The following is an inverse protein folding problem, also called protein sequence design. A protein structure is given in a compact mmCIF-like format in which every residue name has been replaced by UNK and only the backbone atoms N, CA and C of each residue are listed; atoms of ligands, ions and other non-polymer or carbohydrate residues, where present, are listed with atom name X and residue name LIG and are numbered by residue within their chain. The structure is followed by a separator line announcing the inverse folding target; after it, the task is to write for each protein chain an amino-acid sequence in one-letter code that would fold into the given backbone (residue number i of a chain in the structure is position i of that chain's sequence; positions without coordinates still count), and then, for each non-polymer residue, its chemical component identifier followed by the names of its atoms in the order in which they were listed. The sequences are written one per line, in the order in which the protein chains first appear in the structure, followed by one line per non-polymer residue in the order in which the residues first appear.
data_IF_974682886805
#
_entry.id   IF_974682886805
#
_cell.length_a   1.000
_cell.length_b   1.000
_cell.length_c   1.000
_cell.angle_alpha   90.00
_cell.angle_beta   90.00
_cell.angle_gamma   90.00
#
_symmetry.space_group_name_H-M   'P 1'
#
loop_
_entity.id
_entity.type
_entity.pdbx_description
1 polymer ?
#
# COMPACT_ATOMS: atom_id res chain seq x y z
N UNK A 1 2.10 28.90 15.08
CA UNK A 1 1.36 28.02 15.51
C UNK A 1 1.05 26.76 14.62
N UNK A 2 1.51 25.45 15.52
CA UNK A 2 1.44 24.18 14.87
C UNK A 2 -0.02 23.66 14.29
N UNK A 3 -1.03 24.17 15.18
CA UNK A 3 -2.23 23.95 14.68
C UNK A 3 -3.39 24.16 14.49
N UNK A 4 -4.42 24.83 13.67
CA UNK A 4 -5.48 26.14 13.44
C UNK A 4 -6.69 25.66 13.60
N UNK A 5 -7.03 23.78 14.33
CA UNK A 5 -7.96 23.60 14.63
C UNK A 5 -8.86 23.89 15.66
N UNK A 6 -9.81 24.30 15.85
CA UNK A 6 -10.52 24.99 16.95
C UNK A 6 -10.65 23.91 18.09
N UNK A 7 -10.27 24.09 19.06
CA UNK A 7 -9.70 23.22 20.61
C UNK A 7 -8.77 21.91 20.76
N UNK A 8 -8.37 22.54 19.64
CA UNK A 8 -7.02 21.62 19.51
C UNK A 8 -5.52 21.77 20.11
N UNK A 9 -4.56 20.97 20.42
CA UNK A 9 -3.54 21.89 21.36
C UNK A 9 -3.06 22.42 20.20
N UNK A 10 -2.31 23.48 21.07
CA UNK A 10 -1.30 24.09 19.43
C UNK A 10 0.18 24.51 20.02
N UNK A 11 1.37 24.32 19.85
CA UNK A 11 2.42 24.98 19.77
C UNK A 11 2.29 26.58 19.22
N UNK A 12 2.86 27.33 20.18
CA UNK A 12 3.07 28.82 19.29
C UNK A 12 4.22 29.33 19.04
N UNK A 13 5.05 29.86 18.17
CA UNK A 13 5.88 30.66 17.44
C UNK A 13 5.77 31.80 17.52
N UNK A 14 5.92 32.81 17.86
CA UNK A 14 5.58 34.36 18.10
C UNK A 14 7.02 34.93 18.05
N UNK A 15 6.61 35.82 16.91
CA UNK A 15 8.26 36.76 16.58
C UNK A 15 7.93 37.96 16.11
N UNK A 16 8.75 39.17 17.14
CA UNK A 16 8.39 40.49 16.76
C UNK A 16 10.08 41.06 16.52
N UNK A 17 10.04 42.71 16.62
CA UNK A 17 10.99 43.56 16.84
C UNK A 17 10.87 44.46 17.99
N UNK A 18 11.47 44.65 18.90
CA UNK A 18 11.48 45.66 19.96
C UNK A 18 12.38 46.57 19.26
N UNK A 19 11.54 47.71 18.42
CA UNK A 19 11.78 49.11 18.30
C UNK A 19 12.85 49.99 19.47
N UNK A 20 12.54 49.60 20.71
CA UNK A 20 12.99 50.37 22.11
C UNK A 20 13.78 49.30 22.92
N UNK A 21 13.95 48.12 22.63
CA UNK A 21 14.42 47.75 23.97
C UNK A 21 13.58 47.08 25.04
N UNK A 22 14.05 46.13 25.91
CA UNK A 22 13.93 45.92 27.52
C UNK A 22 14.59 46.35 28.38
N UNK A 23 14.50 47.37 28.74
CA UNK A 23 15.40 47.94 30.25
C UNK A 23 15.29 47.16 31.41
N UNK A 24 16.12 46.83 32.52
CA UNK A 24 15.93 46.50 33.79
C UNK A 24 14.95 46.71 34.43
N UNK A 25 14.09 45.83 34.77
CA UNK A 25 12.28 46.11 35.58
C UNK A 25 11.41 46.23 34.47
N UNK A 26 11.25 45.88 33.15
CA UNK A 26 10.36 46.20 32.20
C UNK A 26 10.03 45.02 32.12
N UNK A 27 8.50 44.48 31.37
CA UNK A 27 8.04 43.91 31.12
C UNK A 27 7.52 43.58 30.12
N UNK A 28 7.76 42.25 28.98
CA UNK A 28 7.14 41.79 27.78
C UNK A 28 5.85 41.41 28.05
N UNK A 29 4.56 41.58 27.05
CA UNK A 29 2.86 41.05 27.42
C UNK A 29 2.76 40.63 26.35
N UNK A 30 2.56 39.21 26.26
CA UNK A 30 1.67 38.53 25.41
C UNK A 30 0.15 38.14 25.65
N UNK A 31 -0.86 38.99 25.02
CA UNK A 31 -2.16 38.98 25.49
C UNK A 31 -2.95 37.89 24.30
N UNK A 32 -3.39 36.77 24.47
CA UNK A 32 -4.32 35.70 23.48
C UNK A 32 -5.93 36.63 24.08
N UNK A 33 -6.75 36.69 22.91
CA UNK A 33 -8.07 36.54 22.77
C UNK A 33 -8.46 35.71 24.02
N UNK A 34 -10.21 35.96 24.45
CA UNK A 34 -10.82 34.86 25.09
C UNK A 34 -11.36 33.65 24.88
N UNK A 35 -11.10 32.72 25.17
CA UNK A 35 -11.38 31.34 24.51
C UNK A 35 -10.05 30.54 24.18
N UNK A 36 -8.95 30.68 24.16
CA UNK A 36 -7.66 30.11 24.16
C UNK A 36 -7.09 29.72 25.49
N UNK A 37 -7.32 28.44 25.68
CA UNK A 37 -6.59 27.61 26.81
C UNK A 37 -5.34 27.92 27.10
N UNK A 38 -5.08 28.42 28.19
CA UNK A 38 -3.55 29.32 28.58
C UNK A 38 -3.03 28.03 29.80
N UNK A 39 -4.09 27.58 30.92
CA UNK A 39 -4.03 27.49 32.46
C UNK A 39 -3.01 26.46 32.69
N UNK A 40 -3.07 25.75 31.71
CA UNK A 40 -1.56 24.16 32.17
C UNK A 40 -0.22 24.83 31.75
N UNK A 41 0.21 25.95 31.18
CA UNK A 41 1.27 26.19 30.92
C UNK A 41 2.00 26.32 32.31
N UNK A 42 3.22 25.97 32.11
CA UNK A 42 4.62 26.40 33.38
C UNK A 42 5.58 27.06 32.73
N UNK A 43 6.70 27.17 32.88
CA UNK A 43 7.56 27.94 33.01
C UNK A 43 8.61 27.18 32.32
N UNK A 44 8.33 25.77 32.01
CA UNK A 44 9.12 25.12 31.33
C UNK A 44 8.67 24.69 29.70
N UNK A 45 7.37 25.15 29.48
CA UNK A 45 6.20 25.49 28.11
C UNK A 45 7.10 26.81 27.60
N UNK A 46 8.22 27.90 27.94
CA UNK A 46 8.69 28.98 27.47
C UNK A 46 9.83 29.13 26.95
N UNK A 47 10.47 29.68 26.05
CA UNK A 47 11.87 30.00 25.98
C UNK A 47 11.30 31.44 25.36
N UNK A 48 12.01 32.60 25.75
CA UNK A 48 11.84 33.73 25.31
C UNK A 48 13.87 33.95 24.64
N UNK A 49 13.79 34.21 23.18
CA UNK A 49 14.85 34.21 22.60
C UNK A 49 15.09 36.06 22.27
N UNK A 50 16.05 36.22 22.65
CA UNK A 50 16.96 37.36 21.88
C UNK A 50 17.99 37.31 20.71
N UNK A 51 17.57 37.94 19.66
CA UNK A 51 18.24 37.29 18.86
C UNK A 51 18.84 35.85 18.41
N UNK A 52 19.84 35.60 18.90
CA UNK A 52 20.13 34.16 18.64
C UNK A 52 19.86 33.22 19.99
N UNK A 53 19.99 34.31 21.66
CA UNK A 53 20.45 33.86 22.52
C UNK A 53 18.76 33.38 23.30
N UNK A 54 18.90 32.09 23.17
CA UNK A 54 17.83 31.56 24.31
C UNK A 54 18.01 32.52 26.11
N UNK A 55 17.14 33.06 26.55
CA UNK A 55 17.57 34.23 27.41
C UNK A 55 16.69 32.82 28.89
N UNK A 56 17.72 32.69 30.56
CA UNK A 56 16.69 31.74 31.25
C UNK A 56 16.04 32.25 31.40
N UNK A 57 14.80 31.02 32.09
CA UNK A 57 13.31 31.92 32.00
C UNK A 57 13.58 31.27 33.95
N UNK A 58 12.30 31.74 34.95
CA UNK A 58 11.97 31.03 35.92
C UNK A 58 10.61 31.70 36.62
N UNK A 59 9.70 31.30 37.60
CA UNK A 59 8.46 31.88 37.79
C UNK A 59 8.24 33.14 38.49
N UNK A 60 9.59 33.47 39.00
CA UNK A 60 10.05 35.10 39.49
C UNK A 60 11.37 35.13 38.65
N UNK A 61 11.71 36.28 38.25
CA UNK A 61 12.77 36.90 38.02
C UNK A 61 13.85 37.04 39.24
N UNK A 62 14.99 37.08 39.09
CA UNK A 62 15.83 37.19 39.95
C UNK A 62 17.56 37.78 39.20
N UNK A 63 18.02 38.40 39.45
CA UNK A 63 19.13 38.89 38.66
C UNK A 63 19.07 38.75 37.39
N UNK A 64 19.99 38.08 36.04
CA UNK A 64 19.81 37.84 34.95
C UNK A 64 18.47 37.31 34.09
N UNK A 65 18.26 36.34 35.35
CA UNK A 65 17.03 35.26 34.84
C UNK A 65 15.66 36.24 34.49
N UNK A 66 14.75 35.74 33.88
CA UNK A 66 13.65 36.30 33.29
C UNK A 66 12.87 35.81 34.37
N UNK A 67 11.83 36.17 34.42
CA UNK A 67 10.25 35.71 35.17
C UNK A 67 9.42 35.18 33.82
N UNK A 68 8.90 34.44 34.03
CA UNK A 68 7.97 34.07 33.18
C UNK A 68 6.36 33.67 33.77
N UNK A 69 5.54 33.92 34.04
CA UNK A 69 3.63 34.15 34.36
C UNK A 69 2.70 34.24 33.61
N UNK A 70 2.01 33.14 33.65
CA UNK A 70 0.23 33.02 32.80
C UNK A 70 -0.57 33.43 34.06
N UNK A 71 -1.54 34.83 33.54
CA UNK A 71 -2.40 35.12 34.29
C UNK A 71 -3.53 35.27 33.28
N UNK A 72 -4.77 34.26 33.30
CA UNK A 72 -5.84 34.38 32.19
C UNK A 72 -5.06 34.31 30.95
N UNK A 73 -5.59 35.27 30.20
CA UNK A 73 -4.73 35.21 28.47
C UNK A 73 -3.67 35.78 28.57
N UNK A 74 -3.11 36.11 29.33
CA UNK A 74 -1.75 37.17 29.37
C UNK A 74 -0.84 36.39 29.66
N UNK A 75 -0.02 36.08 29.10
CA UNK A 75 2.00 35.96 29.61
C UNK A 75 2.64 37.02 29.73
N UNK A 76 3.02 36.66 30.73
CA UNK A 76 4.13 38.02 31.04
C UNK A 76 5.53 37.87 31.28
N UNK A 77 6.10 37.91 30.43
CA UNK A 77 7.91 38.36 30.79
C UNK A 77 8.24 39.58 31.17
N UNK A 78 8.71 39.13 33.03
CA UNK A 78 9.50 40.24 33.83
C UNK A 78 11.24 39.57 33.30
N UNK A 79 11.54 41.34 33.41
CA UNK A 79 13.01 41.13 33.81
C UNK A 79 13.26 41.97 35.17
N UNK A 80 14.55 41.37 35.75
CA UNK A 80 14.93 41.80 36.70
C UNK A 80 15.91 42.97 36.39
N UNK A 81 17.22 42.19 35.93
CA UNK A 81 18.65 42.73 35.58
C UNK A 81 18.73 42.75 34.01
N UNK A 82 18.03 41.57 33.47
CA UNK A 82 18.23 41.71 32.36
C UNK A 82 17.51 42.43 31.32
N UNK A 83 18.56 42.63 30.36
CA UNK A 83 18.02 43.41 28.93
C UNK A 83 17.57 42.81 27.71
N UNK A 84 17.23 43.16 26.83
CA UNK A 84 17.26 43.69 25.67
C UNK A 84 17.44 44.62 24.58
N UNK A 85 18.52 44.66 23.70
CA UNK A 85 19.11 46.00 23.15
C UNK A 85 17.61 46.07 22.06
N UNK A 86 17.72 47.70 21.76
CA UNK A 86 17.34 48.53 21.10
C UNK A 86 17.16 47.54 19.52
N UNK A 87 15.99 47.56 18.42
CA UNK A 87 15.74 46.70 17.71
C UNK A 87 16.37 45.48 17.16
N UNK A 88 16.24 44.23 18.44
CA UNK A 88 16.72 43.29 18.52
C UNK A 88 15.27 42.07 18.02
N UNK A 89 15.59 41.33 17.31
CA UNK A 89 14.23 40.43 17.26
C UNK A 89 14.03 39.44 18.26
N UNK A 90 12.96 39.68 18.74
CA UNK A 90 12.29 38.70 19.74
C UNK A 90 11.69 37.39 19.40
N UNK A 91 12.06 36.27 19.61
CA UNK A 91 11.30 34.97 19.45
C UNK A 91 11.11 34.67 21.00
N UNK A 92 9.03 34.42 20.31
CA UNK A 92 8.58 33.63 21.78
C UNK A 92 8.06 31.98 21.58
N UNK A 93 8.76 31.28 21.56
CA UNK A 93 7.81 29.84 21.78
C UNK A 93 7.40 29.34 23.31
N UNK A 94 6.16 28.90 22.71
CA UNK A 94 5.07 28.34 23.63
C UNK A 94 4.69 27.26 23.29
N UNK A 95 5.11 26.19 24.23
CA UNK A 95 4.52 24.76 24.14
C UNK A 95 5.65 23.57 24.11
N UNK A 96 5.44 22.42 23.16
CA UNK A 96 6.40 21.75 23.04
C UNK A 96 7.22 22.05 22.50
N UNK A 97 7.05 22.81 21.17
CA UNK A 97 8.12 23.28 20.87
C UNK A 97 9.89 24.47 21.51
N UNK A 98 8.99 24.66 22.72
CA UNK A 98 9.89 25.63 23.51
C UNK A 98 10.59 24.02 24.56
N UNK A 99 10.44 23.13 24.32
CA UNK A 99 11.12 21.70 25.08
C UNK A 99 10.05 21.13 26.41
N UNK A 100 8.97 21.75 26.68
CA UNK A 100 7.51 21.54 27.68
C UNK A 100 7.06 20.29 27.24
N UNK A 101 5.82 20.35 27.72
CA UNK A 101 4.98 19.54 27.64
C UNK A 101 3.69 19.83 27.39
N UNK A 102 2.99 21.52 28.02
CA UNK A 102 1.77 21.26 27.51
C UNK A 102 1.81 22.55 26.35
N UNK A 103 0.35 23.15 25.90
CA UNK A 103 0.59 23.77 24.67
C UNK A 103 -0.97 24.16 24.84
N UNK A 104 -1.04 25.70 24.15
CA UNK A 104 -1.82 26.51 24.03
C UNK A 104 -3.26 25.50 23.79
N UNK A 105 -4.29 25.18 24.23
CA UNK A 105 -5.66 25.58 23.73
C UNK A 105 -6.57 26.35 22.63
N UNK A 106 -6.32 26.10 21.63
CA UNK A 106 -6.91 27.08 20.27
C UNK A 106 -8.52 27.39 20.75
N UNK A 107 -8.96 28.11 20.31
CA UNK A 107 -10.48 28.82 20.42
C UNK A 107 -11.43 27.65 20.32
N UNK A 108 -12.54 27.33 20.63
CA UNK A 108 -13.56 26.83 20.31
C UNK A 108 -14.36 27.21 19.24
N UNK A 109 -14.27 28.58 19.15
CA UNK A 109 -15.07 28.74 17.88
C UNK A 109 -13.59 29.62 16.77
N UNK A 110 -13.97 29.11 15.27
CA UNK A 110 -13.62 29.42 14.16
C UNK A 110 -13.52 31.25 14.35
N UNK A 111 -12.13 31.15 13.48
CA UNK A 111 -12.37 33.01 13.35
C UNK A 111 -11.03 33.43 13.56
N UNK A 112 -11.00 34.67 12.82
CA UNK A 112 -9.44 35.70 13.06
C UNK A 112 -9.40 36.31 14.26
N UNK A 113 -8.33 35.81 15.29
CA UNK A 113 -8.11 36.27 16.23
C UNK A 113 -6.60 37.30 16.39
N UNK A 114 -7.10 38.55 17.30
CA UNK A 114 -5.80 39.46 17.00
C UNK A 114 -4.82 39.30 18.68
N UNK A 115 -3.73 38.57 18.35
CA UNK A 115 -2.99 38.32 19.58
C UNK A 115 -2.51 39.68 19.77
N UNK A 116 -1.90 40.29 20.80
CA UNK A 116 -0.92 41.04 21.25
C UNK A 116 -0.13 41.25 21.73
N UNK A 117 0.97 42.37 21.24
CA UNK A 117 2.39 42.15 22.23
C UNK A 117 2.23 43.87 23.13
N UNK A 118 2.69 43.93 24.05
CA UNK A 118 2.41 45.38 25.27
C UNK A 118 3.55 44.82 26.19
N UNK A 119 3.12 45.82 26.96
CA UNK A 119 3.91 45.60 28.31
C UNK A 119 5.00 47.27 29.04
N UNK A 120 5.46 47.03 30.06
CA UNK A 120 6.24 48.19 30.61
C UNK A 120 7.31 48.69 29.84
N UNK A 121 7.74 47.80 28.80
CA UNK A 121 8.90 48.24 28.24
C UNK A 121 8.44 49.33 27.11
N UNK A 122 6.58 49.79 26.33
CA UNK A 122 6.42 50.68 26.12
C UNK A 122 6.52 50.10 24.23
N UNK A 123 6.85 49.13 23.67
CA UNK A 123 6.20 48.91 22.42
C UNK A 123 5.32 47.98 22.51
N UNK A 124 4.38 47.99 21.24
CA UNK A 124 3.41 47.55 21.01
C UNK A 124 2.87 46.80 19.70
N UNK A 125 2.44 45.19 19.51
CA UNK A 125 2.63 44.90 18.10
C UNK A 125 0.87 44.71 18.17
N UNK A 126 0.19 43.85 17.21
CA UNK A 126 -0.81 42.86 17.46
C UNK A 126 -0.31 41.67 15.93
N UNK A 127 -0.85 40.44 16.15
CA UNK A 127 -1.07 39.38 15.30
C UNK A 127 -2.11 38.65 15.02
N UNK A 128 -2.26 38.58 13.98
CA UNK A 128 -3.76 37.98 13.53
C UNK A 128 -3.47 36.00 13.44
N UNK A 129 -4.26 35.57 13.98
CA UNK A 129 -4.57 34.05 14.16
C UNK A 129 -5.48 33.75 13.57
N UNK A 130 -5.21 32.34 12.85
CA UNK A 130 -6.91 32.20 12.23
C UNK A 130 -7.04 30.51 12.98
N UNK A 131 -7.93 30.71 13.21
CA UNK A 131 -8.67 29.26 13.70
C UNK A 131 -9.53 28.36 12.66
N UNK A 132 -9.77 27.71 12.87
CA UNK A 132 -10.59 26.70 11.07
C UNK A 132 -11.44 25.32 12.25
N UNK A 133 -12.36 25.10 11.63
CA UNK A 133 -13.38 24.50 12.34
C UNK A 133 -12.18 22.60 12.27
N UNK A 134 -12.01 23.06 11.23
CA UNK A 134 -10.60 21.70 11.38
C UNK A 134 -9.36 21.96 10.31
N UNK A 135 -7.90 21.87 10.51
CA UNK A 135 -7.30 21.78 9.14
C UNK A 135 -6.70 20.98 8.79
N UNK A 136 -7.42 19.74 8.87
CA UNK A 136 -6.92 18.62 8.46
C UNK A 136 -7.95 18.41 7.05
N UNK A 137 -7.16 18.08 5.87
CA UNK A 137 -7.14 17.64 4.98
C UNK A 137 -7.28 15.86 4.26
N UNK A 138 -8.48 15.53 4.62
CA UNK A 138 -8.60 13.79 4.21
C UNK A 138 -8.48 13.62 2.33
N UNK A 139 -7.30 12.26 2.38
CA UNK A 139 -7.24 11.85 0.96
C UNK A 139 -7.76 10.62 1.38
N UNK A 140 -8.40 10.19 0.23
CA UNK A 140 -8.35 8.54 -0.06
C UNK A 140 -8.45 8.03 -1.13
N UNK A 141 -8.42 6.94 -1.81
CA UNK A 141 -8.32 6.69 -3.24
C UNK A 141 -8.57 5.03 -3.24
N UNK A 142 -9.18 4.65 -4.41
CA UNK A 142 -9.77 3.37 -4.16
C UNK A 142 -9.16 2.17 -5.29
N UNK A 143 -8.54 1.09 -5.30
CA UNK A 143 -8.10 0.35 -6.14
C UNK A 143 -8.97 -0.99 -6.67
N UNK A 144 -9.31 -1.15 -8.08
CA UNK A 144 -10.23 -1.86 -8.40
C UNK A 144 -9.86 -3.25 -8.70
N UNK A 145 -10.20 -4.12 -8.38
CA UNK A 145 -10.16 -6.03 -8.41
C UNK A 145 -9.90 -6.16 -10.45
N UNK A 146 -9.07 -6.53 -10.42
CA UNK A 146 -8.47 -7.08 -11.49
C UNK A 146 -7.63 -8.74 -12.04
N UNK A 147 -8.40 -9.49 -12.78
CA UNK A 147 -7.77 -10.63 -13.58
C UNK A 147 -7.91 -10.65 -14.73
N UNK A 148 -6.40 -11.03 -15.43
CA UNK A 148 -5.96 -10.94 -16.84
C UNK A 148 -5.77 -12.72 -16.85
N UNK A 149 -6.30 -13.04 -17.70
CA UNK A 149 -5.96 -14.78 -18.48
C UNK A 149 -6.22 -14.90 -19.94
N UNK A 150 -5.69 -15.53 -20.39
CA UNK A 150 -5.36 -15.67 -21.86
C UNK A 150 -4.75 -16.88 -22.04
N UNK A 151 -5.06 -17.44 -23.68
CA UNK A 151 -4.53 -18.97 -24.22
C UNK A 151 -3.74 -18.24 -25.31
N UNK A 152 -2.58 -18.76 -25.30
CA UNK A 152 -1.63 -18.26 -26.40
C UNK A 152 -2.30 -18.88 -27.84
N UNK A 153 -3.02 -20.32 -28.04
CA UNK A 153 -3.75 -20.40 -29.42
C UNK A 153 -5.31 -21.37 -28.63
N UNK A 154 -6.11 -21.55 -29.39
CA UNK A 154 -7.06 -22.85 -29.24
C UNK A 154 -7.17 -23.85 -30.58
N UNK A 155 -6.05 -23.48 -30.91
CA UNK A 155 -5.83 -25.11 -31.63
C UNK A 155 -4.52 -25.34 -31.32
N UNK A 156 -4.58 -26.87 -31.25
CA UNK A 156 -3.43 -27.46 -30.87
C UNK A 156 -3.38 -29.14 -31.81
N UNK A 157 -2.75 -29.70 -32.29
CA UNK A 157 -2.78 -30.90 -32.52
C UNK A 157 -1.92 -31.96 -33.08
N UNK A 158 -2.51 -33.07 -32.58
CA UNK A 158 -0.97 -34.21 -32.70
C UNK A 158 -0.70 -34.43 -34.41
N UNK A 159 -1.54 -34.06 -35.41
CA UNK A 159 -0.85 -34.92 -36.49
C UNK A 159 -1.64 -36.18 -37.00
N UNK A 160 -0.72 -36.97 -37.30
CA UNK A 160 -1.01 -38.24 -37.56
C UNK A 160 -0.37 -39.08 -36.47
N UNK A 161 -1.63 -40.01 -35.69
CA UNK A 161 -0.73 -40.81 -34.83
C UNK A 161 0.05 -42.42 -34.93
N UNK A 162 1.08 -42.70 -34.23
CA UNK A 162 1.49 -43.51 -34.27
C UNK A 162 1.95 -44.59 -32.90
N UNK A 163 1.48 -45.89 -33.54
CA UNK A 163 1.43 -46.70 -32.61
C UNK A 163 3.14 -47.22 -31.93
N UNK A 164 3.97 -46.84 -32.49
CA UNK A 164 5.45 -47.23 -32.43
C UNK A 164 6.03 -46.04 -31.40
N UNK A 165 5.89 -45.21 -31.33
CA UNK A 165 6.21 -43.84 -30.34
C UNK A 165 5.43 -42.65 -30.19
N UNK A 166 5.60 -42.22 -29.07
CA UNK A 166 4.88 -40.99 -28.57
C UNK A 166 4.53 -39.68 -29.20
N UNK A 167 3.62 -39.18 -29.42
CA UNK A 167 3.00 -38.41 -30.39
C UNK A 167 2.86 -36.70 -29.07
N UNK A 168 3.75 -35.59 -29.48
CA UNK A 168 3.25 -34.36 -28.80
C UNK A 168 2.56 -33.45 -29.84
N UNK A 169 1.70 -32.81 -28.66
CA UNK A 169 0.34 -31.97 -29.66
C UNK A 169 1.71 -30.58 -29.79
N UNK A 170 1.29 -29.97 -31.19
CA UNK A 170 1.47 -28.49 -31.63
C UNK A 170 0.66 -27.85 -31.86
N UNK A 171 1.14 -26.30 -31.79
CA UNK A 171 0.16 -24.99 -32.41
C UNK A 171 -0.19 -25.47 -33.57
N UNK A 172 0.85 -25.89 -34.55
CA UNK A 172 0.49 -26.04 -36.00
C UNK A 172 -0.50 -27.60 -36.45
N UNK A 173 -0.57 -28.25 -35.30
CA UNK A 173 -1.59 -28.92 -35.71
C UNK A 173 -0.76 -30.36 -36.30
N UNK A 174 0.13 -30.21 -36.56
CA UNK A 174 0.91 -30.96 -37.25
C UNK A 174 1.44 -33.04 -36.00
N UNK A 175 1.89 -32.51 -35.00
CA UNK A 175 2.06 -33.41 -34.19
C UNK A 175 3.88 -33.02 -34.16
N UNK A 176 4.40 -33.71 -32.84
CA UNK A 176 5.74 -33.39 -32.98
C UNK A 176 6.53 -35.19 -32.44
N UNK A 177 7.48 -35.70 -32.80
CA UNK A 177 7.48 -36.97 -31.80
C UNK A 177 9.17 -36.39 -30.79
N UNK A 178 9.67 -35.44 -30.63
CA UNK A 178 10.04 -34.38 -29.32
C UNK A 178 8.83 -33.73 -28.52
N UNK A 179 9.29 -33.34 -26.88
CA UNK A 179 8.77 -32.84 -26.53
C UNK A 179 8.75 -31.33 -26.91
N UNK A 180 7.21 -30.92 -27.03
CA UNK A 180 7.16 -29.61 -27.43
C UNK A 180 5.93 -28.93 -26.58
N UNK A 181 6.17 -27.49 -26.29
CA UNK A 181 4.81 -26.79 -25.20
C UNK A 181 3.97 -26.86 -27.00
N UNK A 182 2.84 -27.05 -26.57
CA UNK A 182 1.54 -26.72 -27.62
C UNK A 182 0.62 -25.63 -27.49
N UNK A 183 0.75 -24.98 -25.97
CA UNK A 183 0.79 -23.80 -25.55
C UNK A 183 0.95 -23.04 -24.65
N UNK A 184 0.27 -22.10 -24.58
CA UNK A 184 0.65 -21.32 -22.94
C UNK A 184 -0.54 -20.72 -22.53
N UNK A 185 -0.99 -20.73 -21.04
CA UNK A 185 -1.78 -20.21 -20.68
C UNK A 185 -1.19 -18.47 -19.55
N UNK A 186 -1.53 -17.73 -19.67
CA UNK A 186 -1.34 -16.75 -18.90
C UNK A 186 -2.06 -15.61 -17.99
N UNK A 187 -2.09 -15.78 -16.54
CA UNK A 187 -3.02 -15.58 -15.85
C UNK A 187 -1.98 -13.92 -14.60
N UNK A 188 -2.75 -13.09 -14.69
CA UNK A 188 -2.62 -11.98 -13.60
C UNK A 188 -3.20 -11.52 -12.45
N UNK A 189 -3.24 -11.12 -11.39
CA UNK A 189 -3.67 -10.46 -10.49
C UNK A 189 -3.98 -9.70 -9.36
N UNK A 190 -4.77 -9.22 -8.90
CA UNK A 190 -4.45 -8.45 -7.54
C UNK A 190 -5.30 -8.78 -6.57
N UNK A 191 -5.88 -9.85 -6.99
CA UNK A 191 -6.67 -10.19 -5.66
C UNK A 191 -6.18 -10.95 -4.19
N UNK A 192 -6.40 -10.64 -3.22
CA UNK A 192 -5.64 -10.85 -2.37
C UNK A 192 -5.15 -12.86 -1.65
N UNK A 193 -6.47 -13.37 -1.96
CA UNK A 193 -5.92 -14.74 -1.82
C UNK A 193 -5.45 -15.29 -3.64
N UNK A 194 -5.22 -14.87 -4.78
CA UNK A 194 -4.79 -14.57 -5.52
C UNK A 194 -5.87 -15.36 -6.57
N UNK A 195 -5.29 -16.48 -7.62
CA UNK A 195 -6.35 -16.96 -8.45
C UNK A 195 -6.16 -18.67 -8.45
N UNK A 196 -7.41 -18.98 -9.39
CA UNK A 196 -7.42 -20.86 -10.06
C UNK A 196 -7.56 -20.86 -11.41
N UNK A 197 -6.85 -21.57 -11.55
CA UNK A 197 -6.92 -21.88 -13.10
C UNK A 197 -7.33 -23.37 -13.61
N UNK A 198 -8.80 -23.86 -13.69
CA UNK A 198 -9.41 -25.42 -14.00
C UNK A 198 -9.47 -24.96 -15.33
N UNK A 199 -9.41 -26.42 -15.95
CA UNK A 199 -9.98 -27.57 -16.90
C UNK A 199 -11.01 -28.23 -16.64
N UNK A 200 -11.44 -28.08 -18.12
CA UNK A 200 -12.68 -29.11 -18.17
C UNK A 200 -12.56 -30.08 -19.45
N UNK A 201 -13.41 -30.73 -19.58
CA UNK A 201 -13.48 -31.44 -21.18
C UNK A 201 -13.42 -33.15 -21.23
N UNK A 202 -13.59 -33.70 -22.32
CA UNK A 202 -13.44 -34.97 -22.29
C UNK A 202 -12.35 -35.18 -23.17
N UNK A 203 -12.18 -36.63 -23.08
CA UNK A 203 -10.95 -37.21 -23.83
C UNK A 203 -11.17 -37.03 -25.36
N UNK A 204 -10.19 -37.54 -26.08
CA UNK A 204 -10.40 -37.34 -27.45
C UNK A 204 -11.36 -38.76 -28.01
N UNK A 205 -12.27 -38.63 -28.65
CA UNK A 205 -12.99 -39.46 -29.12
C UNK A 205 -12.74 -39.15 -31.09
N UNK A 206 -13.89 -40.58 -31.36
CA UNK A 206 -14.16 -40.26 -32.56
C UNK A 206 -14.92 -41.15 -32.97
N UNK A 207 -16.37 -40.61 -33.35
CA UNK A 207 -17.99 -41.18 -32.92
C UNK A 207 -17.86 -42.24 -31.51
N UNK A 208 -18.36 -43.49 -31.31
CA UNK A 208 -17.87 -43.96 -30.17
C UNK A 208 -16.93 -44.33 -29.85
N UNK A 209 -15.50 -44.30 -30.37
CA UNK A 209 -14.29 -44.78 -29.97
C UNK A 209 -13.63 -43.98 -29.51
N UNK A 210 -12.68 -44.07 -28.54
CA UNK A 210 -11.87 -43.48 -27.10
C UNK A 210 -10.63 -43.03 -27.53
N UNK A 211 -9.84 -42.77 -27.27
CA UNK A 211 -8.67 -42.74 -26.54
C UNK A 211 -8.86 -42.40 -25.10
N UNK A 212 -7.86 -42.94 -24.42
CA UNK A 212 -8.23 -43.46 -23.04
C UNK A 212 -7.83 -42.01 -22.44
N UNK A 213 -7.99 -41.57 -21.09
CA UNK A 213 -7.53 -40.37 -20.33
C UNK A 213 -6.48 -41.10 -19.98
N UNK A 214 -5.29 -40.40 -19.28
CA UNK A 214 -4.68 -41.12 -18.06
C UNK A 214 -4.97 -40.90 -16.99
N UNK A 215 -6.20 -39.87 -16.52
CA UNK A 215 -6.86 -39.88 -15.40
C UNK A 215 -5.96 -39.17 -13.94
N UNK A 216 -6.68 -39.09 -13.25
CA UNK A 216 -6.30 -38.18 -12.18
C UNK A 216 -4.75 -38.70 -11.08
N UNK A 217 -4.02 -39.73 -11.59
CA UNK A 217 -2.98 -39.94 -11.57
C UNK A 217 -1.84 -39.92 -12.50
N UNK A 218 -0.74 -39.19 -12.19
CA UNK A 218 -0.14 -38.77 -13.61
C UNK A 218 1.25 -39.80 -13.76
N UNK A 219 1.06 -40.63 -15.04
CA UNK A 219 1.78 -41.79 -15.79
C UNK A 219 2.64 -41.42 -16.80
N UNK A 220 3.78 -42.33 -16.63
CA UNK A 220 4.69 -42.10 -18.25
C UNK A 220 3.75 -42.15 -19.39
N UNK A 221 4.33 -41.54 -20.02
CA UNK A 221 3.74 -41.84 -21.72
C UNK A 221 4.19 -43.49 -21.98
N UNK A 222 3.41 -44.17 -22.47
CA UNK A 222 3.56 -45.41 -22.78
C UNK A 222 3.41 -46.13 -24.13
N UNK A 223 4.10 -45.95 -25.40
CA UNK A 223 3.79 -45.87 -26.78
C UNK A 223 2.98 -47.65 -26.93
N UNK A 224 2.51 -47.33 -27.90
CA UNK A 224 1.52 -48.83 -28.03
C UNK A 224 0.50 -49.19 -27.16
N UNK A 225 -0.19 -47.92 -25.89
CA UNK A 225 -1.08 -48.44 -25.87
C UNK A 225 -2.06 -46.74 -25.58
N UNK A 226 -3.63 -47.00 -25.57
CA UNK A 226 -4.63 -45.68 -25.56
C UNK A 226 -3.84 -45.19 -24.84
N UNK A 227 -3.18 -43.36 -24.63
CA UNK A 227 -3.46 -42.28 -23.96
C UNK A 227 -3.76 -41.09 -23.99
N UNK A 228 -4.29 -40.38 -23.45
CA UNK A 228 -4.21 -38.54 -23.81
C UNK A 228 -3.75 -38.25 -22.59
N UNK A 229 -2.97 -37.07 -22.38
CA UNK A 229 -2.69 -36.43 -21.29
C UNK A 229 -2.00 -35.24 -21.08
N UNK A 230 -1.50 -34.35 -20.40
CA UNK A 230 -1.37 -33.14 -20.25
C UNK A 230 0.06 -33.21 -18.95
N UNK A 231 0.87 -32.33 -19.20
CA UNK A 231 1.75 -31.44 -17.63
C UNK A 231 1.68 -30.35 -18.12
N UNK A 232 2.17 -29.25 -17.52
CA UNK A 232 2.26 -27.99 -16.96
C UNK A 232 3.66 -27.58 -16.46
N UNK A 233 4.41 -26.34 -16.60
CA UNK A 233 5.32 -26.24 -16.16
C UNK A 233 4.78 -24.62 -16.00
N UNK A 234 5.58 -24.10 -15.15
CA UNK A 234 5.33 -22.01 -15.09
C UNK A 234 6.41 -21.14 -14.80
N UNK A 235 6.35 -20.28 -15.44
CA UNK A 235 6.87 -19.05 -15.35
C UNK A 235 6.77 -17.89 -14.96
N UNK A 236 7.28 -17.00 -14.35
CA UNK A 236 6.96 -15.50 -14.42
C UNK A 236 5.93 -15.76 -12.55
N UNK A 237 5.63 -14.40 -12.69
CA UNK A 237 4.70 -14.49 -11.29
C UNK A 237 5.09 -15.35 -10.38
N UNK A 238 4.09 -15.57 -9.51
CA UNK A 238 4.03 -16.69 -8.29
C UNK A 238 3.14 -17.75 -8.39
N UNK A 239 2.62 -17.78 -9.18
CA UNK A 239 1.62 -19.17 -10.42
C UNK A 239 2.26 -20.51 -9.59
N UNK A 240 1.67 -21.33 -9.04
CA UNK A 240 1.82 -22.56 -9.35
C UNK A 240 1.27 -23.72 -10.05
N UNK A 241 2.08 -24.49 -10.48
CA UNK A 241 1.29 -25.89 -11.47
C UNK A 241 0.49 -26.88 -9.72
N UNK A 242 -0.24 -27.34 -10.37
CA UNK A 242 -1.42 -28.33 -8.98
C UNK A 242 -1.36 -29.88 -9.49
N UNK A 243 -1.26 -30.35 -8.49
CA UNK A 243 -1.26 -31.81 -8.87
C UNK A 243 -2.51 -32.37 -9.62
N UNK A 244 -2.47 -32.92 -10.66
CA UNK A 244 -1.51 -34.44 -11.20
C UNK A 244 -0.39 -33.50 -12.17
N UNK A 245 -0.90 -32.32 -12.39
CA UNK A 245 0.06 -31.87 -13.45
C UNK A 245 1.35 -31.39 -13.53
N UNK A 246 2.00 -31.01 -12.25
CA UNK A 246 3.24 -30.57 -11.55
C UNK A 246 3.84 -31.78 -11.89
N UNK A 247 4.59 -32.59 -12.91
CA UNK A 247 4.87 -33.54 -12.95
C UNK A 247 6.15 -33.91 -14.39
N UNK A 248 6.68 -34.18 -14.51
CA UNK A 248 7.40 -35.10 -15.67
C UNK A 248 6.88 -35.79 -17.00
N UNK A 249 5.79 -36.58 -15.92
CA UNK A 249 4.85 -37.20 -16.56
C UNK A 249 3.40 -36.39 -16.89
N UNK A 250 2.60 -37.12 -17.59
CA UNK A 250 1.04 -36.79 -17.65
C UNK A 250 -0.09 -37.24 -17.18
N UNK A 251 -1.30 -36.25 -16.90
CA UNK A 251 -1.86 -36.46 -16.49
C UNK A 251 -3.65 -35.94 -16.91
N UNK A 252 -4.93 -36.42 -16.61
CA UNK A 252 -6.36 -35.81 -17.60
C UNK A 252 -7.11 -36.22 -16.43
N UNK A 253 -7.22 -35.77 -15.31
CA UNK A 253 -8.08 -35.93 -14.33
C UNK A 253 -9.69 -34.79 -14.61
N UNK A 254 -9.38 -34.57 -16.12
CA UNK A 254 -10.79 -33.82 -16.32
C UNK A 254 -11.53 -34.74 -17.00
N UNK A 255 -13.12 -34.33 -16.68
CA UNK A 255 -14.17 -35.13 -17.44
C UNK A 255 -14.75 -33.84 -18.27
N UNK A 256 -15.81 -34.28 -19.39
CA UNK A 256 -16.82 -33.17 -19.54
C UNK A 256 -17.92 -32.51 -18.38
N UNK A 257 -18.00 -33.15 -17.58
CA UNK A 257 -18.35 -32.65 -15.98
C UNK A 257 -17.93 -32.46 -14.94
N UNK A 258 -16.55 -32.74 -15.00
CA UNK A 258 -16.02 -32.46 -13.63
C UNK A 258 -14.31 -31.76 -14.01
N UNK A 259 -14.40 -30.54 -13.58
CA UNK A 259 -12.97 -29.95 -13.57
C UNK A 259 -11.96 -30.18 -12.82
N UNK A 260 -11.12 -29.96 -13.06
CA UNK A 260 -9.18 -29.99 -12.49
C UNK A 260 -8.91 -28.80 -12.61
N UNK A 261 -7.96 -29.12 -11.46
CA UNK A 261 -7.35 -27.52 -11.33
C UNK A 261 -5.30 -27.63 -11.81
N UNK A 262 -5.44 -26.89 -12.13
CA UNK A 262 -4.21 -26.61 -13.16
C UNK A 262 -3.21 -25.73 -12.78
N UNK A 263 -3.71 -24.56 -12.08
CA UNK A 263 -2.72 -23.80 -11.69
C UNK A 263 -2.96 -23.20 -10.77
N UNK A 264 -2.54 -22.37 -10.03
CA UNK A 264 -3.25 -21.43 -8.46
C UNK A 264 -1.93 -20.35 -8.43
N UNK A 265 -2.37 -19.17 -7.95
CA UNK A 265 -1.42 -18.46 -7.12
C UNK A 265 -2.37 -18.08 -5.45
N UNK A 266 -1.63 -17.49 -4.87
CA UNK A 266 -2.07 -17.83 -3.14
C UNK A 266 -1.92 -16.05 -3.12
N UNK A 267 -1.51 -15.40 -3.71
CA UNK A 267 -1.48 -13.89 -3.19
C UNK A 267 -1.36 -13.10 -4.90
N UNK A 268 -1.58 -11.84 -4.62
CA UNK A 268 -1.42 -10.92 -6.04
C UNK A 268 -0.06 -11.18 -6.55
N UNK A 269 -0.50 -10.98 -7.92
CA UNK A 269 0.70 -11.61 -8.83
C UNK A 269 0.79 -10.93 -9.98
N UNK A 270 1.86 -10.62 -10.52
CA UNK A 270 2.62 -10.19 -11.98
C UNK A 270 1.70 -12.09 -12.64
N UNK A 271 2.50 -11.18 -13.74
CA UNK A 271 1.97 -12.39 -15.26
C UNK A 271 2.55 -13.79 -14.54
N UNK A 272 2.07 -14.83 -14.76
CA UNK A 272 2.68 -16.36 -14.29
C UNK A 272 2.12 -16.91 -15.59
N UNK A 273 3.43 -17.49 -16.51
CA UNK A 273 2.75 -18.21 -17.65
C UNK A 273 3.04 -19.90 -17.65
N UNK A 274 1.82 -19.97 -17.49
CA UNK A 274 1.79 -21.82 -17.88
C UNK A 274 1.77 -22.33 -19.47
N UNK A 275 2.86 -23.50 -19.55
CA UNK A 275 3.60 -23.91 -20.50
C UNK A 275 2.75 -25.11 -20.54
N UNK A 276 1.89 -25.54 -21.65
CA UNK A 276 1.16 -26.84 -21.57
C UNK A 276 2.00 -27.79 -22.35
N UNK A 277 2.16 -29.23 -22.41
CA UNK A 277 2.64 -29.88 -22.88
C UNK A 277 1.70 -31.45 -23.03
N UNK A 278 1.35 -31.43 -24.61
CA UNK A 278 0.41 -32.60 -24.46
C UNK A 278 0.74 -34.32 -25.02
N UNK A 279 0.58 -35.15 -24.45
CA UNK A 279 0.79 -36.60 -25.37
C UNK A 279 -0.35 -36.97 -25.83
N UNK A 280 -0.09 -37.89 -26.92
CA UNK A 280 -1.75 -39.49 -27.20
C UNK A 280 -0.55 -40.23 -27.92
N UNK A 281 -0.96 -41.28 -27.20
CA UNK A 281 -0.44 -42.68 -27.70
C UNK A 281 -1.94 -43.45 -28.27
N UNK A 282 -1.37 -44.53 -29.52
CA UNK A 282 -2.44 -44.98 -29.72
C UNK A 282 -1.63 -46.71 -29.60
N UNK A 283 -3.20 -47.54 -29.44
CA UNK A 283 -2.63 -48.84 -29.56
C UNK A 283 -2.76 -49.24 -31.33
N UNK A 284 -2.22 -50.41 -31.50
CA UNK A 284 -1.86 -51.21 -32.75
C UNK A 284 -3.51 -51.57 -33.40
N UNK A 285 -4.17 -51.74 -32.39
CA UNK A 285 -6.19 -52.02 -32.88
C UNK A 285 -6.99 -50.71 -32.44
N UNK A 286 -6.48 -49.81 -32.46
CA UNK A 286 -7.39 -48.53 -32.09
C UNK A 286 -8.02 -48.18 -33.52
N UNK A 287 -9.38 -48.27 -33.98
CA UNK A 287 -9.87 -47.67 -34.98
C UNK A 287 -9.75 -46.67 -35.27
N UNK A 288 -9.41 -46.30 -36.66
CA UNK A 288 -9.39 -45.42 -37.39
C UNK A 288 -10.37 -44.67 -37.96
N UNK A 289 -9.97 -43.52 -37.47
CA UNK A 289 -10.68 -42.35 -37.52
C UNK A 289 -9.93 -41.35 -36.96
N UNK A 290 -11.04 -39.67 -36.78
CA UNK A 290 -10.55 -38.21 -36.77
C UNK A 290 -10.93 -38.27 -34.93
N UNK A 291 -9.71 -38.10 -34.18
CA UNK A 291 -10.46 -38.07 -33.01
C UNK A 291 -9.89 -36.73 -32.26
N UNK A 292 -11.06 -35.86 -31.90
CA UNK A 292 -10.71 -34.54 -31.59
C UNK A 292 -11.41 -34.42 -29.57
N UNK A 293 -11.07 -33.63 -29.16
CA UNK A 293 -11.34 -33.25 -28.08
C UNK A 293 -11.89 -31.07 -27.36
N UNK A 294 -12.25 -30.64 -26.69
CA UNK A 294 -12.51 -29.49 -26.60
C UNK A 294 -11.41 -29.59 -25.10
N UNK A 295 -11.09 -29.05 -24.49
CA UNK A 295 -10.76 -28.78 -23.79
C UNK A 295 -10.55 -27.12 -22.71
N UNK A 296 -11.81 -26.78 -22.07
CA UNK A 296 -12.18 -25.61 -21.47
C UNK A 296 -11.62 -25.17 -20.52
N UNK A 297 -10.45 -23.61 -20.52
CA UNK A 297 -9.58 -23.44 -19.47
C UNK A 297 -10.79 -21.95 -18.98
N UNK A 298 -10.41 -22.15 -17.52
CA UNK A 298 -11.24 -21.21 -16.75
C UNK A 298 -10.35 -20.62 -15.38
N UNK A 299 -10.17 -19.10 -15.91
CA UNK A 299 -9.12 -18.58 -14.33
C UNK A 299 -10.13 -17.91 -13.45
N UNK A 300 -10.40 -18.12 -12.38
CA UNK A 300 -11.48 -17.68 -11.37
C UNK A 300 -10.14 -16.82 -9.95
N UNK A 301 -10.39 -15.68 -9.78
CA UNK A 301 -9.44 -14.78 -9.00
C UNK A 301 -10.34 -14.98 -7.78
N UNK A 302 -9.18 -15.11 -6.80
CA UNK A 302 -9.55 -15.79 -5.11
C UNK A 302 -9.66 -14.28 -4.53
N UNK A 303 -10.74 -13.92 -3.55
CA UNK A 303 -10.88 -12.71 -2.70
C UNK A 303 -11.61 -13.22 -1.52
#
# INVERSE_FOLDING_TARGET
MSNQTQSAASDHTIKFTTPSGVAAGQTITITFPSGFGLSTLTTTDFNLISNVTTLTLAATCSGTTWGVAVSGQVITFTSCTGTIAASTPVTVKIGVVAGGTHQITNNSTPGSYSLSIAGTFGDTGSITIQILTNSVVAVSATVPQSLTFSISTNSIGFGTLSSSAVTYANSAGTGSSTTVVAHTLAASTNATSGYTITVQGATLTSGANTIAAIGGTAAASSPGSNQFGFNATVSGGSGTVSSPYATANFADAATSSTASTIGTATAPTATSTYSMTYICNIGATTPAGNYTASLTYIATANF
#
